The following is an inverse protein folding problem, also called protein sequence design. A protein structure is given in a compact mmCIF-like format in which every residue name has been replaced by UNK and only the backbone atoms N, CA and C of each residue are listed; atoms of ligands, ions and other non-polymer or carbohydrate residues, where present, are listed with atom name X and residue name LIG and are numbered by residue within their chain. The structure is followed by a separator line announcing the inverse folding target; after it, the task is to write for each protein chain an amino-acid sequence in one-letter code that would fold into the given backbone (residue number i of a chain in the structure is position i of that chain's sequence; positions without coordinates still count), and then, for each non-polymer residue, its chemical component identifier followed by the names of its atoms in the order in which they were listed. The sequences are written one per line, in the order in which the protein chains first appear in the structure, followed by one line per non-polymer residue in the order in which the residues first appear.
data_IF_460598298465
#
_entry.id   IF_460598298465
#
_cell.length_a   1.000
_cell.length_b   1.000
_cell.length_c   1.000
_cell.angle_alpha   90.00
_cell.angle_beta   90.00
_cell.angle_gamma   90.00
#
_symmetry.space_group_name_H-M   'P 1'
#
loop_
_entity.id
_entity.type
_entity.pdbx_description
1 polymer ?
#
# COMPACT_ATOMS: atom_id res chain seq x y z
N UNK A 1 -3.21 54.56 20.76
CA UNK A 1 -2.71 55.60 19.68
C UNK A 1 -2.33 54.57 18.22
N UNK A 2 -3.07 54.69 17.20
CA UNK A 2 -2.99 54.77 16.04
C UNK A 2 -3.51 52.94 15.45
N UNK A 3 -4.55 53.52 15.41
CA UNK A 3 -5.23 52.51 14.27
C UNK A 3 -4.11 52.16 12.63
N UNK A 4 -4.54 51.29 12.13
CA UNK A 4 -4.70 51.32 10.54
C UNK A 4 -5.52 49.60 10.04
N UNK A 5 -6.08 50.45 9.10
CA UNK A 5 -7.28 49.78 8.43
C UNK A 5 -6.52 48.61 7.57
N UNK A 6 -7.67 47.58 6.91
CA UNK A 6 -8.11 47.06 6.00
C UNK A 6 -7.55 46.73 4.71
N UNK A 7 -7.42 45.81 4.03
CA UNK A 7 -8.31 45.91 2.47
C UNK A 7 -8.84 44.32 2.22
N UNK A 8 -9.79 43.95 1.71
CA UNK A 8 -10.62 42.84 1.22
C UNK A 8 -10.89 42.80 -0.26
N UNK A 9 -10.23 41.98 -0.95
CA UNK A 9 -10.82 41.98 -2.60
C UNK A 9 -11.65 40.68 -2.39
N UNK A 10 -12.56 40.75 -3.03
CA UNK A 10 -13.72 39.63 -3.58
C UNK A 10 -13.17 39.19 -4.76
N UNK A 11 -13.01 37.90 -5.14
CA UNK A 11 -12.63 37.12 -7.02
C UNK A 11 -14.27 36.34 -7.12
N UNK A 12 -14.81 36.99 -7.66
CA UNK A 12 -15.87 35.53 -8.68
C UNK A 12 -14.89 35.10 -9.95
N UNK A 13 -15.42 33.79 -9.54
CA UNK A 13 -15.03 33.41 -11.02
C UNK A 13 -16.54 32.09 -11.11
N UNK A 14 -17.11 31.41 -12.67
CA UNK A 14 -18.47 31.27 -13.05
C UNK A 14 -18.16 29.80 -12.98
N UNK A 15 -19.64 29.00 -13.36
CA UNK A 15 -20.02 28.09 -13.90
C UNK A 15 -19.38 27.27 -14.37
N UNK A 16 -19.85 25.86 -14.53
CA UNK A 16 -20.27 25.45 -15.64
C UNK A 16 -21.98 24.82 -16.03
N UNK A 17 -22.35 24.64 -17.18
CA UNK A 17 -23.88 24.21 -17.55
C UNK A 17 -24.18 22.44 -17.29
N UNK A 18 -25.63 22.64 -16.71
CA UNK A 18 -26.57 21.61 -16.61
C UNK A 18 -26.52 21.02 -18.25
N UNK A 19 -26.14 19.98 -18.62
CA UNK A 19 -26.18 19.05 -19.76
C UNK A 19 -27.08 18.30 -19.62
N UNK A 20 -28.68 18.41 -20.72
CA UNK A 20 -29.58 17.17 -20.66
C UNK A 20 -29.50 16.16 -21.53
N UNK A 21 -30.31 15.46 -21.50
CA UNK A 21 -30.89 14.55 -22.65
C UNK A 21 -30.65 13.39 -22.73
N UNK A 22 -30.98 12.19 -22.30
CA UNK A 22 -31.42 10.96 -22.64
C UNK A 22 -31.21 10.39 -24.42
N UNK A 23 -30.97 9.72 -23.85
CA UNK A 23 -31.14 8.46 -25.79
C UNK A 23 -30.90 7.20 -25.12
N UNK A 24 -31.97 6.67 -24.92
CA UNK A 24 -33.26 5.38 -24.90
C UNK A 24 -32.14 4.83 -26.49
N UNK A 25 -31.94 3.26 -26.52
CA UNK A 25 -31.60 2.32 -27.56
C UNK A 25 -32.29 0.61 -26.81
N UNK A 26 -33.11 0.47 -27.37
CA UNK A 26 -33.95 -0.64 -26.86
C UNK A 26 -32.85 -2.20 -27.89
N UNK A 27 -32.15 -2.82 -26.93
CA UNK A 27 -31.69 -3.98 -26.95
C UNK A 27 -32.45 -4.93 -27.15
N UNK A 28 -33.01 -5.83 -28.97
CA UNK A 28 -33.32 -6.51 -29.21
C UNK A 28 -32.45 -7.73 -29.11
N UNK A 29 -32.44 -8.59 -28.53
CA UNK A 29 -32.06 -9.76 -27.79
C UNK A 29 -32.94 -11.40 -28.55
N UNK A 30 -31.90 -12.18 -29.37
CA UNK A 30 -32.67 -13.13 -30.06
C UNK A 30 -32.03 -14.21 -29.04
N UNK A 31 -33.32 -14.74 -28.30
CA UNK A 31 -33.25 -16.05 -27.67
C UNK A 31 -33.07 -17.22 -28.51
N UNK A 32 -31.65 -18.14 -28.25
CA UNK A 32 -31.56 -19.62 -28.62
C UNK A 32 -31.62 -20.47 -27.72
N UNK A 33 -32.37 -21.27 -28.07
CA UNK A 33 -32.76 -22.44 -27.30
C UNK A 33 -31.48 -22.95 -27.31
N UNK A 34 -30.47 -23.51 -26.45
CA UNK A 34 -29.87 -24.79 -26.14
C UNK A 34 -29.86 -25.65 -25.34
N UNK A 35 -30.66 -26.71 -25.53
CA UNK A 35 -30.33 -28.10 -24.65
C UNK A 35 -29.37 -27.94 -23.62
N UNK A 36 -30.07 -28.39 -22.17
CA UNK A 36 -29.24 -28.66 -21.04
C UNK A 36 -28.63 -29.77 -21.13
N UNK A 37 -27.34 -30.44 -21.66
CA UNK A 37 -26.29 -31.13 -21.29
C UNK A 37 -25.99 -31.50 -19.71
N UNK A 38 -26.31 -32.15 -18.82
CA UNK A 38 -25.69 -32.51 -17.80
C UNK A 38 -24.97 -32.55 -17.50
N UNK A 39 -23.83 -31.82 -17.66
CA UNK A 39 -22.11 -32.17 -16.97
C UNK A 39 -22.18 -32.00 -15.86
N UNK A 40 -21.68 -32.69 -14.97
CA UNK A 40 -21.28 -33.50 -13.70
C UNK A 40 -20.08 -32.30 -13.57
N UNK A 41 -20.54 -30.96 -12.63
CA UNK A 41 -19.63 -29.90 -12.16
C UNK A 41 -18.02 -30.69 -11.88
N UNK A 42 -17.15 -30.41 -12.19
CA UNK A 42 -15.63 -30.92 -12.21
C UNK A 42 -15.00 -30.58 -10.49
N UNK A 43 -14.92 -31.62 -9.56
CA UNK A 43 -14.39 -31.41 -8.66
C UNK A 43 -13.50 -30.68 -7.86
N UNK A 44 -13.51 -29.64 -7.38
CA UNK A 44 -13.14 -28.68 -7.24
C UNK A 44 -12.10 -29.15 -6.02
N UNK A 45 -10.97 -28.90 -6.05
CA UNK A 45 -9.86 -29.10 -4.69
C UNK A 45 -9.40 -28.00 -4.26
N UNK A 46 -10.43 -27.18 -3.15
CA UNK A 46 -9.84 -26.57 -2.79
C UNK A 46 -8.46 -26.65 -1.87
N UNK A 47 -7.52 -26.26 -2.51
CA UNK A 47 -6.13 -25.71 -2.43
C UNK A 47 -6.32 -24.81 -1.29
N UNK A 48 -6.48 -25.44 0.59
CA UNK A 48 -6.04 -24.07 1.59
C UNK A 48 -4.93 -23.70 1.66
N UNK A 49 -5.05 -22.68 1.25
CA UNK A 49 -4.01 -21.84 1.70
C UNK A 49 -3.78 -22.01 3.35
N UNK A 50 -2.40 -22.46 3.66
CA UNK A 50 -2.28 -22.08 4.82
C UNK A 50 -2.13 -21.23 5.60
N UNK A 51 -2.71 -21.02 7.01
CA UNK A 51 -2.74 -19.99 7.45
C UNK A 51 -1.89 -19.04 7.56
N UNK A 52 -1.70 -18.06 7.12
CA UNK A 52 -1.00 -16.74 6.89
C UNK A 52 -0.61 -16.53 8.35
N UNK A 53 0.50 -16.56 9.02
CA UNK A 53 1.58 -15.70 10.22
C UNK A 53 1.16 -14.43 10.34
N UNK A 54 0.64 -14.05 11.15
CA UNK A 54 0.19 -12.80 11.30
C UNK A 54 1.70 -12.05 11.25
N UNK A 55 1.94 -10.55 10.79
CA UNK A 55 3.22 -10.21 10.63
C UNK A 55 3.10 -9.49 11.77
N UNK A 56 4.84 -9.19 12.39
CA UNK A 56 5.24 -8.17 13.73
C UNK A 56 6.27 -7.44 13.02
N UNK A 57 6.49 -6.20 13.34
CA UNK A 57 6.99 -5.30 13.39
C UNK A 57 8.43 -4.97 14.78
N UNK A 58 9.62 -4.92 15.04
CA UNK A 58 9.77 -4.75 16.07
C UNK A 58 11.35 -3.25 16.07
N UNK A 59 11.21 -3.33 15.02
CA UNK A 59 12.24 -2.33 14.22
C UNK A 59 14.03 -3.10 14.49
N UNK A 60 14.07 -4.06 14.23
CA UNK A 60 15.53 -4.85 13.46
C UNK A 60 16.14 -4.59 12.48
N UNK A 61 16.81 -4.84 12.70
CA UNK A 61 18.19 -4.52 11.93
C UNK A 61 17.92 -5.22 10.11
N UNK A 62 17.24 -6.66 10.36
CA UNK A 62 16.75 -7.31 9.05
C UNK A 62 15.19 -7.33 8.60
N UNK A 63 14.42 -6.11 9.66
CA UNK A 63 12.91 -6.35 9.22
C UNK A 63 12.72 -4.40 8.32
N UNK A 64 12.09 -4.86 7.09
CA UNK A 64 12.08 -4.11 6.58
C UNK A 64 11.00 -3.47 6.20
N UNK A 65 10.28 -1.78 6.73
CA UNK A 65 9.18 -1.56 7.72
C UNK A 65 8.25 -1.50 6.09
N UNK A 66 8.69 -1.18 4.73
CA UNK A 66 7.41 -1.37 3.37
C UNK A 66 7.07 -2.67 3.38
N UNK A 67 7.95 -4.14 3.34
CA UNK A 67 7.26 -5.16 2.84
C UNK A 67 6.51 -5.25 4.28
N UNK A 68 6.84 -5.04 5.58
CA UNK A 68 5.85 -5.28 6.42
C UNK A 68 4.10 -4.75 6.33
N UNK A 69 4.51 -3.19 6.12
CA UNK A 69 3.35 -2.92 6.01
C UNK A 69 2.20 -3.42 4.86
N UNK A 70 3.09 -3.58 3.54
CA UNK A 70 2.20 -4.46 2.52
C UNK A 70 2.22 -5.89 3.06
N UNK A 71 2.55 -6.76 3.83
CA UNK A 71 2.24 -8.28 4.27
C UNK A 71 0.70 -7.95 5.33
N UNK A 72 1.05 -6.58 6.29
CA UNK A 72 -0.12 -6.21 7.05
C UNK A 72 -1.10 -6.05 6.58
N UNK A 73 -1.44 -5.09 5.58
CA UNK A 73 -2.44 -4.91 4.52
C UNK A 73 -2.82 -6.27 3.73
N UNK A 74 -1.95 -6.83 3.31
CA UNK A 74 -2.88 -8.33 2.94
C UNK A 74 -3.30 -9.22 4.04
N UNK A 75 -2.49 -9.77 4.94
CA UNK A 75 -2.93 -10.40 5.92
C UNK A 75 -3.83 -9.94 6.56
N UNK A 76 -4.57 -8.61 6.85
CA UNK A 76 -5.66 -8.09 7.38
C UNK A 76 -6.58 -8.36 6.66
N UNK A 77 -6.58 -7.73 5.52
CA UNK A 77 -7.97 -7.92 4.52
C UNK A 77 -8.01 -9.42 4.57
N UNK A 78 -7.05 -10.12 4.41
CA UNK A 78 -7.37 -12.03 4.12
C UNK A 78 -7.86 -12.78 5.25
N UNK A 79 -7.40 -12.23 6.44
CA UNK A 79 -7.83 -13.12 7.43
C UNK A 79 -8.98 -12.50 8.13
N UNK A 80 -9.27 -11.30 8.01
CA UNK A 80 -10.55 -10.43 9.05
C UNK A 80 -11.55 -9.14 8.25
N UNK A 81 -10.75 -8.97 6.72
CA UNK A 81 -11.78 -8.29 5.81
C UNK A 81 -11.71 -6.70 5.99
N UNK A 82 -10.91 -6.10 6.74
CA UNK A 82 -10.35 -5.17 7.29
C UNK A 82 -10.10 -4.14 6.38
N UNK A 83 -10.52 -2.86 6.73
CA UNK A 83 -10.14 -1.89 5.43
C UNK A 83 -8.61 -1.01 6.16
N UNK A 84 -8.73 0.02 5.50
CA UNK A 84 -7.22 0.86 6.14
C UNK A 84 -7.50 1.35 7.41
N UNK A 85 -8.64 1.93 7.52
CA UNK A 85 -8.89 2.57 8.87
C UNK A 85 -9.09 1.85 9.66
N UNK A 86 -9.91 0.75 9.63
CA UNK A 86 -9.89 -0.48 10.94
C UNK A 86 -8.39 -1.19 11.08
N UNK A 87 -7.78 -0.97 10.20
CA UNK A 87 -6.20 -1.38 10.34
C UNK A 87 -5.43 -0.48 11.01
N UNK A 88 -5.49 0.78 10.63
CA UNK A 88 -4.75 2.30 11.13
C UNK A 88 -5.70 1.61 12.95
N UNK A 89 -6.72 1.51 13.64
CA UNK A 89 -7.01 1.32 14.71
C UNK A 89 -6.56 0.30 15.42
N UNK A 90 -5.96 -0.52 14.97
CA UNK A 90 -5.33 -1.83 15.05
C UNK A 90 -4.26 -1.85 14.86
N UNK A 91 -3.32 -1.14 14.22
CA UNK A 91 -1.83 -1.61 13.86
C UNK A 91 -0.83 -1.56 15.39
N UNK A 92 -1.11 -0.95 16.50
CA UNK A 92 -0.73 -1.65 17.85
C UNK A 92 -0.66 -2.40 17.58
N UNK A 93 -1.35 -3.79 17.90
CA UNK A 93 -1.35 -5.24 17.85
C UNK A 93 -0.36 -5.99 17.26
N UNK A 94 0.46 -5.05 16.10
CA UNK A 94 1.41 -5.95 15.20
C UNK A 94 2.70 -4.95 15.73
N UNK A 95 2.88 -4.17 16.42
CA UNK A 95 3.92 -3.24 16.48
C UNK A 95 4.54 -4.04 17.64
N UNK A 96 5.65 -4.23 18.08
CA UNK A 96 6.69 -5.04 19.38
C UNK A 96 8.01 -3.89 19.41
N UNK A 97 8.57 -3.73 20.71
CA UNK A 97 9.68 -3.33 20.94
C UNK A 97 9.80 -2.11 20.47
N UNK A 98 10.86 -1.25 20.06
CA UNK A 98 10.91 0.20 19.96
C UNK A 98 9.68 0.84 18.86
N UNK A 99 9.25 0.42 17.99
CA UNK A 99 8.35 0.72 16.92
C UNK A 99 6.72 0.43 17.66
N UNK A 100 6.49 -0.09 18.50
CA UNK A 100 5.18 -0.04 19.83
C UNK A 100 5.45 1.23 20.36
N UNK A 101 6.56 1.39 21.02
CA UNK A 101 6.97 2.69 21.63
C UNK A 101 7.13 3.92 21.13
N UNK A 102 7.40 3.72 19.51
CA UNK A 102 7.19 4.85 19.02
C UNK A 102 5.65 5.19 19.02
N UNK A 103 5.12 4.28 18.52
CA UNK A 103 3.50 4.27 17.74
C UNK A 103 2.96 5.17 18.99
N UNK A 104 3.25 4.45 20.91
CA UNK A 104 2.20 4.89 21.83
C UNK A 104 2.97 6.42 21.76
N UNK A 105 3.67 6.84 21.55
CA UNK A 105 4.29 8.54 21.88
C UNK A 105 3.27 8.87 20.28
N UNK A 106 3.38 8.56 19.19
CA UNK A 106 3.12 9.33 18.19
C UNK A 106 1.29 9.66 18.36
N UNK A 107 0.87 8.73 18.89
CA UNK A 107 -0.86 8.76 19.50
C UNK A 107 -0.78 9.78 20.55
N UNK A 108 -0.07 9.53 20.98
CA UNK A 108 -0.51 10.56 22.55
C UNK A 108 0.12 11.94 22.19
N UNK A 109 0.89 12.15 21.31
CA UNK A 109 1.47 13.65 20.45
C UNK A 109 0.11 14.57 20.65
N UNK A 110 0.73 16.02 20.28
CA UNK A 110 -0.16 16.86 20.00
C UNK A 110 -0.99 16.94 18.63
N UNK A 111 -0.77 16.45 17.60
CA UNK A 111 -0.92 15.43 16.23
C UNK A 111 -0.57 14.80 16.21
N UNK A 112 -1.84 13.72 16.52
CA UNK A 112 -2.01 12.09 16.12
C UNK A 112 -2.30 11.91 14.45
N UNK A 113 -1.39 11.14 13.98
CA UNK A 113 -2.33 10.65 12.75
C UNK A 113 -3.70 10.35 12.64
N UNK A 114 -4.42 11.09 11.96
CA UNK A 114 -5.92 10.40 11.95
C UNK A 114 -6.27 9.86 10.69
N UNK A 115 -5.39 9.37 9.62
CA UNK A 115 -5.36 8.44 8.93
C UNK A 115 -4.34 7.30 8.43
N UNK A 116 -4.65 6.83 8.12
CA UNK A 116 -4.38 5.39 7.30
C UNK A 116 -2.69 6.48 6.74
N UNK A 117 -2.65 6.93 5.78
CA UNK A 117 -1.99 7.37 4.65
C UNK A 117 -1.05 8.46 5.65
N UNK A 118 -0.90 9.26 6.58
CA UNK A 118 -0.49 9.73 7.06
C UNK A 118 0.45 9.22 8.25
N UNK A 119 -0.47 8.18 8.73
CA UNK A 119 0.57 7.23 9.85
C UNK A 119 1.72 6.25 8.65
N UNK A 120 1.69 6.13 7.59
CA UNK A 120 2.15 5.05 6.88
C UNK A 120 3.07 6.15 6.57
N UNK A 121 3.28 7.29 6.27
CA UNK A 121 4.19 7.92 5.78
C UNK A 121 5.08 8.30 6.84
N UNK A 122 4.61 8.21 7.73
CA UNK A 122 5.18 9.10 9.23
C UNK A 122 6.23 7.44 9.80
N UNK A 123 5.39 6.31 9.98
CA UNK A 123 6.35 5.44 9.99
C UNK A 123 7.50 4.67 9.23
N UNK A 124 7.01 5.42 7.25
CA UNK A 124 8.59 5.02 6.59
C UNK A 124 9.36 6.06 6.88
N UNK A 125 9.00 7.27 7.70
CA UNK A 125 9.86 8.18 7.42
C UNK A 125 11.10 7.69 8.40
N UNK A 126 10.02 7.26 10.11
CA UNK A 126 10.86 7.12 11.17
C UNK A 126 12.12 5.52 11.45
N UNK A 127 11.18 4.79 10.50
CA UNK A 127 12.11 3.55 10.39
C UNK A 127 12.70 3.36 9.15
N UNK A 128 12.88 4.19 7.88
CA UNK A 128 13.86 4.24 7.29
C UNK A 128 14.86 5.15 7.36
N UNK A 129 15.51 4.74 8.30
CA UNK A 129 16.82 5.68 8.74
C UNK A 129 17.88 5.76 7.66
N UNK A 130 18.39 6.82 7.74
CA UNK A 130 19.20 7.55 6.81
C UNK A 130 20.53 6.30 6.44
N UNK A 131 20.92 5.33 7.74
CA UNK A 131 21.68 4.56 7.97
C UNK A 131 21.32 3.44 6.91
N UNK A 132 19.82 2.70 7.35
CA UNK A 132 19.54 1.87 6.42
C UNK A 132 19.33 2.52 4.91
N UNK A 133 19.22 3.57 4.59
CA UNK A 133 18.91 4.28 3.13
C UNK A 133 20.53 4.03 2.51
N UNK A 134 21.20 4.54 3.13
CA UNK A 134 23.13 4.03 2.73
C UNK A 134 23.46 2.49 2.49
N UNK A 135 22.85 1.34 3.58
CA UNK A 135 23.01 0.43 3.61
C UNK A 135 22.33 -0.60 2.09
N UNK A 136 21.34 0.11 2.31
CA UNK A 136 20.18 -0.40 0.82
C UNK A 136 21.02 0.12 -0.81
N UNK A 137 21.65 1.34 -0.71
CA UNK A 137 22.40 1.73 -1.60
C UNK A 137 23.98 0.75 -1.63
N UNK A 138 24.03 0.31 -0.44
CA UNK A 138 25.45 -0.07 -0.56
C UNK A 138 25.28 -1.66 -1.20
N UNK A 139 24.07 -2.24 -0.97
CA UNK A 139 23.47 -3.76 -1.14
C UNK A 139 23.04 -3.55 -2.76
N UNK A 140 22.93 -2.17 -3.26
CA UNK A 140 22.52 -1.62 -4.67
C UNK A 140 23.65 -2.18 -5.22
N UNK A 141 24.51 -1.25 -5.28
CA UNK A 141 25.77 -1.44 -5.75
C UNK A 141 26.67 -2.57 -5.72
N UNK A 142 26.51 -3.59 -5.05
CA UNK A 142 26.82 -4.93 -4.97
C UNK A 142 26.21 -6.24 -5.30
N UNK A 143 24.62 -5.57 -5.50
CA UNK A 143 23.60 -6.37 -6.28
C UNK A 143 23.89 -6.94 -7.91
N UNK A 144 24.93 -8.24 -7.89
CA UNK A 144 25.32 -8.78 -9.03
C UNK A 144 24.47 -10.14 -8.81
N UNK A 145 24.09 -10.59 -9.70
CA UNK A 145 23.83 -12.17 -10.10
C UNK A 145 24.86 -13.37 -9.21
N UNK A 146 24.39 -13.88 -8.82
CA UNK A 146 25.37 -15.14 -8.28
C UNK A 146 25.38 -16.67 -9.35
N UNK A 147 26.46 -17.03 -9.25
CA UNK A 147 26.82 -17.98 -9.95
C UNK A 147 25.47 -19.08 -10.15
N UNK A 148 24.63 -19.40 -8.74
CA UNK A 148 23.77 -20.78 -8.30
C UNK A 148 22.76 -19.84 -8.38
N UNK A 149 22.37 -18.55 -9.01
CA UNK A 149 21.14 -17.82 -8.71
C UNK A 149 20.54 -18.05 -10.14
N UNK A 150 18.94 -18.24 -10.08
CA UNK A 150 19.05 -18.41 -11.15
C UNK A 150 18.36 -16.57 -12.17
N UNK A 151 17.59 -16.94 -12.89
CA UNK A 151 17.28 -14.88 -13.53
C UNK A 151 16.34 -14.37 -12.96
N UNK A 152 15.04 -15.45 -12.67
CA UNK A 152 14.06 -15.37 -12.36
C UNK A 152 14.33 -14.63 -10.34
N UNK A 153 15.57 -15.50 -9.75
CA UNK A 153 15.31 -15.34 -8.53
C UNK A 153 16.22 -13.77 -8.34
N UNK A 154 17.41 -13.61 -9.02
CA UNK A 154 17.96 -12.34 -9.43
C UNK A 154 16.90 -11.11 -9.37
N UNK A 155 16.16 -11.35 -10.63
CA UNK A 155 15.39 -10.52 -10.99
C UNK A 155 14.31 -10.03 -9.73
N UNK A 156 13.93 -10.74 -8.83
CA UNK A 156 12.71 -10.40 -7.97
C UNK A 156 13.78 -9.87 -7.00
N UNK A 157 14.60 -10.15 -6.49
CA UNK A 157 15.76 -9.66 -5.58
C UNK A 157 16.06 -8.55 -5.98
N UNK A 158 16.38 -8.04 -7.07
CA UNK A 158 16.63 -6.48 -7.74
C UNK A 158 15.86 -5.78 -7.55
N UNK A 159 14.34 -6.11 -8.21
CA UNK A 159 12.99 -5.46 -7.87
C UNK A 159 12.65 -4.77 -6.52
N UNK A 160 12.88 -6.45 -5.78
CA UNK A 160 12.65 -6.11 -4.21
C UNK A 160 13.63 -4.57 -3.49
N UNK A 161 14.81 -4.52 -4.04
CA UNK A 161 15.82 -3.66 -3.55
C UNK A 161 15.35 -2.26 -3.86
N UNK A 162 15.18 -2.38 -5.68
CA UNK A 162 14.68 -1.54 -6.18
C UNK A 162 13.72 -0.49 -5.55
N UNK A 163 12.73 -0.98 -5.26
CA UNK A 163 11.19 -0.63 -4.74
C UNK A 163 11.80 -0.13 -2.92
N UNK A 164 12.41 -0.63 -2.75
CA UNK A 164 12.78 0.08 -1.30
C UNK A 164 13.40 1.42 -1.25
N UNK A 165 14.57 1.11 -2.45
CA UNK A 165 15.32 2.23 -2.14
C UNK A 165 14.70 3.47 -3.35
N UNK A 166 13.70 2.89 -3.77
CA UNK A 166 13.61 4.73 -5.18
C UNK A 166 11.60 4.09 -5.23
N UNK A 167 11.30 4.32 -3.55
CA UNK A 167 9.74 3.83 -3.79
C UNK A 167 8.60 5.12 -4.59
N UNK A 168 9.30 6.11 -5.32
CA UNK A 168 8.32 7.01 -6.21
C UNK A 168 8.54 6.96 -7.58
N UNK A 169 9.70 5.90 -7.68
CA UNK A 169 9.81 5.59 -8.93
C UNK A 169 9.26 3.99 -10.02
N UNK A 170 8.75 3.96 -10.98
CA UNK A 170 7.94 3.14 -11.55
C UNK A 170 9.08 1.74 -12.14
N UNK A 171 8.48 0.32 -12.13
CA UNK A 171 9.68 -0.41 -13.15
C UNK A 171 9.66 0.02 -14.09
N UNK A 172 9.63 0.60 -15.08
CA UNK A 172 9.62 1.06 -16.11
C UNK A 172 11.59 1.92 -15.91
N UNK A 173 11.07 2.64 -15.02
CA UNK A 173 12.45 3.24 -14.60
C UNK A 173 13.59 2.18 -14.14
N UNK A 174 13.72 1.46 -13.64
CA UNK A 174 14.56 0.16 -13.73
C UNK A 174 14.96 0.05 -14.71
N UNK A 175 14.86 -0.09 -16.16
CA UNK A 175 15.30 -0.59 -17.14
C UNK A 175 15.95 0.59 -18.08
N UNK A 176 16.18 1.87 -17.49
CA UNK A 176 16.99 2.75 -17.92
C UNK A 176 18.35 3.10 -18.02
#
# INVERSE_FOLDING_TARGET
MLTTLRASTPITSPSPPSNHSASSRPCLIPSSPHEPSLTLPPRTTFIIQPPTVAPFFSDKADEKPRPFLVQLLQYTNSSFGWDKEILFQNIGQFLRGNALEWYTQIITSNNPPIHWDVFHTLFLEQFSSPLRLAQLEQEWHKCIQKSDESINDFLVRLRSLWSEHKPHEIERDLVR
#
